data_IF_877424050377
#
_entry.id   IF_877424050377
#
_cell.length_a   1.000
_cell.length_b   1.000
_cell.length_c   1.000
_cell.angle_alpha   90.00
_cell.angle_beta   90.00
_cell.angle_gamma   90.00
#
_symmetry.space_group_name_H-M   'P 1'
#
loop_
_entity.id
_entity.type
_entity.pdbx_description
1 polymer ?
#
# COMPACT_ATOMS: atom_id res chain seq x y z
N UNK A 1 20.01 -0.57 -23.67
CA UNK A 1 19.37 -0.60 -21.82
C UNK A 1 20.50 -0.30 -21.06
N UNK A 2 20.49 0.78 -20.26
CA UNK A 2 21.50 1.10 -19.42
C UNK A 2 21.33 0.04 -18.60
N UNK A 3 22.80 -1.09 -18.07
CA UNK A 3 23.01 -2.12 -16.91
C UNK A 3 22.31 -1.35 -15.92
N UNK A 4 22.11 -2.37 -15.02
CA UNK A 4 21.55 -1.98 -13.70
C UNK A 4 22.35 -2.38 -12.79
N UNK A 5 23.16 -2.32 -12.07
CA UNK A 5 24.51 -2.64 -11.64
C UNK A 5 24.21 -2.30 -9.87
N UNK A 6 23.48 -2.11 -9.29
CA UNK A 6 23.16 -1.76 -7.44
C UNK A 6 21.66 -1.36 -7.79
N UNK A 7 21.37 -2.36 -6.40
CA UNK A 7 19.87 -1.83 -5.98
C UNK A 7 19.61 -0.71 -5.62
N UNK A 8 20.28 0.22 -5.65
CA UNK A 8 19.78 1.56 -5.35
C UNK A 8 19.46 2.50 -6.60
N UNK A 9 20.55 2.49 -7.84
CA UNK A 9 20.22 2.43 -9.09
C UNK A 9 18.45 2.02 -9.66
N UNK A 10 18.49 0.43 -9.40
CA UNK A 10 17.28 -0.36 -9.76
C UNK A 10 15.96 0.40 -8.61
N UNK A 11 15.66 1.15 -7.65
CA UNK A 11 14.58 1.91 -7.41
C UNK A 11 14.62 3.14 -7.81
N UNK A 12 15.50 3.48 -8.61
CA UNK A 12 15.25 4.48 -9.34
C UNK A 12 14.37 4.13 -10.85
N UNK A 13 15.26 3.20 -11.32
CA UNK A 13 15.03 2.65 -12.81
C UNK A 13 13.50 1.79 -13.14
N UNK A 14 13.09 1.46 -11.81
CA UNK A 14 11.91 0.64 -11.43
C UNK A 14 10.76 1.42 -11.82
N UNK A 15 10.63 2.48 -12.02
CA UNK A 15 9.75 3.55 -12.62
C UNK A 15 9.61 3.85 -13.70
N UNK A 16 10.63 3.63 -14.67
CA UNK A 16 10.87 4.18 -15.98
C UNK A 16 11.54 2.61 -17.06
N UNK A 17 12.15 1.74 -16.42
CA UNK A 17 12.21 0.92 -17.42
C UNK A 17 12.66 -0.51 -15.96
N UNK A 18 11.22 -0.96 -15.44
CA UNK A 18 11.04 -1.86 -15.23
C UNK A 18 11.62 -3.41 -15.26
N UNK A 19 11.82 -3.78 -16.69
CA UNK A 19 11.77 -4.66 -17.52
C UNK A 19 13.44 -5.25 -17.13
N UNK A 20 14.76 -4.17 -16.91
CA UNK A 20 15.88 -4.02 -16.47
C UNK A 20 16.02 -4.54 -15.43
N UNK A 21 15.31 -3.87 -14.61
CA UNK A 21 14.92 -4.31 -12.90
C UNK A 21 14.61 -5.46 -12.87
N UNK A 22 13.82 -6.15 -13.27
CA UNK A 22 13.37 -7.31 -12.95
C UNK A 22 14.48 -8.66 -13.32
N UNK A 23 15.19 -8.17 -14.27
CA UNK A 23 15.71 -9.26 -15.13
C UNK A 23 17.35 -9.30 -13.88
N UNK A 24 17.49 -7.94 -13.47
CA UNK A 24 18.67 -8.16 -12.99
C UNK A 24 18.51 -8.55 -11.23
N UNK A 25 17.34 -8.40 -11.01
CA UNK A 25 16.81 -8.82 -9.55
C UNK A 25 16.09 -10.48 -9.60
N UNK A 26 16.15 -10.87 -10.82
CA UNK A 26 16.50 -12.33 -10.54
C UNK A 26 17.71 -12.99 -10.60
N UNK A 27 18.69 -12.01 -11.23
CA UNK A 27 20.21 -12.81 -11.55
C UNK A 27 20.79 -12.42 -9.98
N UNK A 28 20.21 -11.62 -8.61
CA UNK A 28 20.88 -10.68 -7.71
C UNK A 28 20.17 -11.03 -6.36
N UNK A 29 20.56 -12.14 -5.20
CA UNK A 29 20.10 -12.16 -3.84
C UNK A 29 20.39 -11.30 -3.57
N UNK A 30 19.55 -10.94 -2.89
CA UNK A 30 19.34 -9.92 -1.26
C UNK A 30 19.22 -8.60 -1.76
N UNK A 31 19.04 -8.44 -2.96
CA UNK A 31 18.62 -6.84 -3.32
C UNK A 31 17.46 -6.26 -3.07
N UNK A 32 16.37 -7.12 -2.68
CA UNK A 32 15.06 -6.61 -2.33
C UNK A 32 14.90 -6.27 -0.77
N UNK A 33 15.79 -6.37 -0.29
CA UNK A 33 16.10 -5.75 1.32
C UNK A 33 16.31 -4.21 1.20
N UNK A 34 16.50 -3.43 0.04
CA UNK A 34 16.08 -2.01 -0.20
C UNK A 34 15.62 -1.76 -0.40
N UNK A 35 14.15 -2.08 -1.15
CA UNK A 35 12.55 -1.86 -1.65
C UNK A 35 11.99 -1.80 -0.21
N UNK A 36 12.64 -3.27 0.13
CA UNK A 36 11.89 -3.63 1.97
C UNK A 36 11.78 -3.00 2.60
N UNK A 37 13.27 -2.19 3.20
CA UNK A 37 13.03 -0.91 3.80
C UNK A 37 12.54 0.29 3.86
N UNK A 38 12.55 0.77 2.45
CA UNK A 38 12.20 1.68 1.78
C UNK A 38 10.26 2.06 2.03
N UNK A 39 10.14 1.06 1.67
CA UNK A 39 8.80 0.61 1.86
C UNK A 39 8.02 0.61 3.08
N UNK A 40 8.69 -0.25 3.90
CA UNK A 40 8.32 -0.30 5.40
C UNK A 40 8.59 1.30 6.03
N UNK A 41 9.60 1.45 5.63
CA UNK A 41 9.53 3.32 6.59
C UNK A 41 8.95 4.12 6.13
N UNK A 42 8.14 4.31 4.52
CA UNK A 42 7.23 4.98 4.17
C UNK A 42 5.71 4.63 4.49
N UNK A 43 6.30 3.67 4.39
CA UNK A 43 4.29 3.04 5.24
C UNK A 43 3.59 3.79 6.19
N UNK A 44 4.74 3.97 7.13
CA UNK A 44 4.47 4.44 8.47
C UNK A 44 4.80 5.71 8.94
N UNK A 45 5.46 6.42 8.17
CA UNK A 45 6.00 7.90 7.90
C UNK A 45 4.83 8.83 7.76
N UNK A 46 4.21 8.48 6.79
CA UNK A 46 2.83 9.89 6.62
C UNK A 46 2.09 9.47 8.02
N UNK A 47 1.52 8.74 8.46
CA UNK A 47 0.88 8.04 9.26
C UNK A 47 1.47 8.61 11.29
N UNK A 48 2.67 8.64 11.22
CA UNK A 48 3.47 8.99 12.29
C UNK A 48 3.14 10.69 12.36
N UNK A 49 4.04 11.17 11.43
CA UNK A 49 3.74 12.37 10.84
C UNK A 49 2.61 12.99 10.89
N UNK A 50 1.71 12.51 11.00
CA UNK A 50 0.08 12.87 10.82
C UNK A 50 -0.46 13.00 11.75
N UNK A 51 -0.37 12.10 12.97
CA UNK A 51 -0.51 11.98 14.52
C UNK A 51 0.02 13.31 15.47
N UNK A 52 1.15 13.45 14.64
CA UNK A 52 2.07 14.45 15.61
C UNK A 52 1.97 15.80 15.21
N UNK A 53 0.86 16.05 13.85
CA UNK A 53 0.68 17.32 13.03
C UNK A 53 -0.83 17.46 14.27
N UNK A 54 -1.87 17.01 13.77
CA UNK A 54 -3.10 17.24 14.30
C UNK A 54 -3.56 16.97 15.56
N UNK A 55 -4.25 18.29 15.66
CA UNK A 55 -5.14 18.52 16.83
C UNK A 55 -5.67 17.32 17.42
N UNK A 56 -5.04 16.51 18.11
CA UNK A 56 -5.64 14.93 18.18
C UNK A 56 -6.69 15.00 19.13
N UNK A 57 -7.33 15.78 20.01
CA UNK A 57 -8.68 16.25 20.41
C UNK A 57 -9.46 16.59 19.62
N UNK A 58 -9.49 17.32 18.26
CA UNK A 58 -10.26 17.07 17.33
C UNK A 58 -10.34 15.88 16.46
N UNK A 59 -9.40 15.03 16.46
CA UNK A 59 -9.15 14.07 15.44
C UNK A 59 -9.55 12.68 15.91
N UNK A 60 -9.83 12.59 17.50
CA UNK A 60 -10.35 11.61 18.32
C UNK A 60 -11.87 11.97 18.76
N UNK A 61 -12.40 13.42 18.48
CA UNK A 61 -13.92 13.45 18.06
C UNK A 61 -14.63 13.23 16.95
N UNK A 62 -13.59 13.63 16.02
CA UNK A 62 -14.13 13.25 14.81
C UNK A 62 -13.95 11.52 14.30
N UNK A 63 -13.24 10.97 14.96
CA UNK A 63 -13.04 9.42 15.10
C UNK A 63 -14.60 8.76 15.41
N UNK A 64 -14.69 9.81 16.93
CA UNK A 64 -15.90 8.96 18.15
C UNK A 64 -17.37 9.34 17.42
N UNK A 65 -17.13 10.57 16.36
CA UNK A 65 -18.50 10.73 15.71
C UNK A 65 -18.92 9.89 15.12
N UNK A 66 -17.90 9.60 14.03
CA UNK A 66 -17.77 9.07 12.65
C UNK A 66 -17.86 7.69 12.96
N UNK A 67 -17.34 6.94 14.06
CA UNK A 67 -17.63 4.87 14.27
C UNK A 67 -18.15 4.72 14.92
N UNK A 68 -18.65 5.88 16.19
CA UNK A 68 -18.93 5.10 17.27
C UNK A 68 -20.62 6.51 17.92
N UNK A 69 -21.07 6.80 17.07
CA UNK A 69 -22.17 8.01 16.82
C UNK A 69 -23.36 7.35 17.41
N UNK A 70 -23.58 6.33 17.23
CA UNK A 70 -24.35 5.33 17.33
C UNK A 70 -24.79 4.82 18.75
N UNK A 71 -23.25 4.91 19.97
CA UNK A 71 -23.51 4.53 20.99
C UNK A 71 -24.22 5.90 21.68
N UNK A 72 -24.24 4.68 23.07
CA UNK A 72 -24.51 6.39 24.10
C UNK A 72 -23.34 6.93 24.46
N UNK A 73 -24.07 7.94 25.29
CA UNK A 73 -22.70 8.91 25.69
C UNK A 73 -22.18 8.38 26.39
N UNK A 74 -22.34 7.81 27.49
CA UNK A 74 -21.22 7.12 28.23
C UNK A 74 -20.17 6.43 27.90
N UNK A 75 -20.75 5.30 27.09
CA UNK A 75 -19.99 4.61 26.32
C UNK A 75 -18.83 5.16 25.38
N UNK A 76 -19.36 6.05 24.61
CA UNK A 76 -18.30 6.98 23.68
C UNK A 76 -17.60 7.70 24.25
N UNK A 77 -17.82 8.13 25.88
CA UNK A 77 -16.76 8.75 27.02
C UNK A 77 -15.85 7.92 27.67
N UNK A 78 -16.06 6.61 27.28
CA UNK A 78 -15.55 5.49 27.60
C UNK A 78 -14.32 5.17 26.52
N UNK A 79 -14.71 5.10 25.42
CA UNK A 79 -13.67 4.93 24.20
C UNK A 79 -13.14 6.10 24.19
N UNK A 80 -13.12 7.54 24.30
CA UNK A 80 -12.53 8.67 24.39
C UNK A 80 -11.19 8.17 25.22
N UNK A 81 -11.69 7.93 26.47
CA UNK A 81 -10.60 7.44 27.72
C UNK A 81 -9.48 6.44 27.31
N UNK A 82 -10.08 5.49 26.59
CA UNK A 82 -8.93 5.20 26.31
C UNK A 82 -7.76 5.35 24.57
N UNK A 83 -8.14 6.24 24.38
CA UNK A 83 -8.05 6.74 22.80
C UNK A 83 -6.85 7.49 23.25
N UNK A 84 -5.85 7.05 23.78
CA UNK A 84 -4.72 8.01 23.68
C UNK A 84 -4.04 8.16 22.36
N UNK A 85 -3.02 9.26 22.41
CA UNK A 85 -2.51 9.87 21.38
C UNK A 85 -1.37 8.99 20.99
N UNK A 86 -0.18 8.16 22.00
CA UNK A 86 0.77 7.38 22.09
C UNK A 86 -0.12 5.75 21.51
N UNK A 87 -0.95 5.54 22.21
CA UNK A 87 -1.69 4.38 21.57
C UNK A 87 -1.94 4.19 20.35
N UNK A 88 -2.73 5.35 19.76
CA UNK A 88 -3.02 5.53 18.52
C UNK A 88 -2.07 5.38 17.87
N UNK A 89 -0.88 6.09 17.63
CA UNK A 89 0.90 6.28 17.52
C UNK A 89 1.21 4.65 17.70
N UNK A 90 0.96 3.98 18.26
CA UNK A 90 1.92 2.34 18.15
C UNK A 90 1.01 1.80 17.41
N UNK A 91 -0.41 2.24 17.28
CA UNK A 91 -1.29 1.46 16.20
C UNK A 91 -1.16 1.25 14.99
N UNK A 92 -0.64 2.53 14.76
CA UNK A 92 -0.59 3.20 13.43
C UNK A 92 1.42 2.17 12.54
N UNK A 93 2.21 2.36 13.92
CA UNK A 93 3.68 2.10 13.78
C UNK A 93 3.70 0.85 13.79
N UNK A 94 2.92 0.19 14.40
CA UNK A 94 2.45 -1.81 14.00
C UNK A 94 2.06 -2.12 12.74
N UNK A 95 0.90 -1.55 12.80
CA UNK A 95 0.25 -1.60 11.27
C UNK A 95 0.83 -1.13 9.86
N UNK A 96 1.46 -0.21 10.23
CA UNK A 96 2.49 0.36 9.07
C UNK A 96 3.64 -0.72 8.53
N UNK A 97 3.95 -1.70 9.31
CA UNK A 97 5.64 -2.46 9.52
C UNK A 97 4.36 -3.48 9.09
N UNK A 98 3.53 -4.27 10.05
CA UNK A 98 3.29 -5.48 9.80
C UNK A 98 2.24 -5.79 8.76
N UNK A 99 1.61 -4.53 8.22
CA UNK A 99 0.56 -4.81 7.13
C UNK A 99 1.71 -4.94 5.56
N UNK A 100 2.00 -4.08 5.31
CA UNK A 100 2.91 -4.65 4.28
C UNK A 100 3.66 -5.97 4.25
N UNK A 101 4.27 -6.31 5.04
CA UNK A 101 4.74 -7.47 5.51
C UNK A 101 3.64 -8.68 4.87
N UNK A 102 2.95 -8.48 5.36
CA UNK A 102 1.87 -10.09 5.39
C UNK A 102 1.21 -9.70 3.83
N UNK A 103 0.56 -8.59 3.50
CA UNK A 103 -0.15 -7.97 2.57
C UNK A 103 1.15 -9.16 0.87
N UNK A 104 2.53 -8.35 1.53
CA UNK A 104 3.40 -8.98 0.63
C UNK A 104 3.79 -10.15 0.53
N UNK A 105 3.35 -10.81 1.69
CA UNK A 105 3.35 -12.71 2.01
C UNK A 105 2.40 -13.07 1.18
N UNK A 106 1.18 -12.78 1.46
CA UNK A 106 -0.25 -13.20 0.98
C UNK A 106 -0.05 -12.98 -0.92
N UNK A 107 0.96 -11.93 -1.27
CA UNK A 107 0.77 -11.60 -2.63
C UNK A 107 1.93 -12.32 -3.46
N UNK A 108 2.89 -12.86 -2.81
CA UNK A 108 4.22 -13.75 -3.17
C UNK A 108 3.52 -15.09 -3.30
N UNK A 109 2.87 -15.47 -2.32
CA UNK A 109 2.23 -16.66 -2.05
C UNK A 109 1.22 -17.11 -3.75
N UNK A 110 0.13 -15.97 -3.93
CA UNK A 110 -0.39 -15.97 -4.95
C UNK A 110 0.45 -16.47 -6.22
N UNK A 111 1.50 -15.46 -6.55
CA UNK A 111 2.69 -15.21 -7.54
C UNK A 111 3.22 -16.68 -7.68
N UNK A 112 3.76 -17.23 -6.90
CA UNK A 112 4.10 -18.40 -6.35
C UNK A 112 3.37 -19.51 -6.98
N UNK A 113 1.79 -19.21 -6.49
CA UNK A 113 0.76 -20.62 -7.16
C UNK A 113 0.73 -20.32 -8.80
N UNK A 114 0.48 -18.88 -9.17
CA UNK A 114 -0.44 -18.71 -10.47
C UNK A 114 0.39 -19.38 -11.25
N UNK A 115 2.34 -19.10 -11.37
CA UNK A 115 3.15 -18.79 -11.69
C UNK A 115 4.27 -20.38 -11.99
N UNK A 116 3.93 -21.48 -10.88
CA UNK A 116 3.92 -22.40 -11.10
C UNK A 116 3.71 -23.81 -11.97
N UNK A 117 2.55 -23.83 -12.69
CA UNK A 117 2.56 -24.18 -13.62
C UNK A 117 3.98 -23.90 -15.25
N UNK A 118 4.34 -23.16 -14.88
CA UNK A 118 5.69 -22.81 -15.81
C UNK A 118 6.79 -23.27 -15.51
N UNK A 119 7.48 -24.78 -16.45
CA UNK A 119 8.63 -25.71 -16.18
C UNK A 119 9.73 -24.51 -16.10
N UNK A 120 9.70 -23.27 -17.08
CA UNK A 120 11.00 -22.31 -17.04
C UNK A 120 11.04 -21.62 -15.67
N UNK A 121 10.06 -21.35 -15.14
CA UNK A 121 10.11 -20.61 -13.96
C UNK A 121 10.98 -21.48 -12.35
N UNK A 122 12.14 -20.59 -12.21
CA UNK A 122 12.86 -21.51 -11.33
C UNK A 122 12.78 -20.63 -10.04
N UNK A 123 11.73 -19.70 -9.85
CA UNK A 123 11.59 -18.78 -8.89
C UNK A 123 10.24 -19.22 -7.80
N UNK A 124 11.01 -19.32 -6.27
CA UNK A 124 10.38 -19.94 -5.68
C UNK A 124 9.39 -18.72 -4.33
N UNK A 125 8.80 -19.42 -3.81
CA UNK A 125 7.96 -18.23 -2.55
C UNK A 125 8.90 -17.04 -2.16
N UNK A 126 10.24 -17.51 -1.81
CA UNK A 126 11.14 -16.05 -1.87
C UNK A 126 11.55 -15.44 -2.61
N UNK A 127 11.80 -15.40 -4.33
CA UNK A 127 11.96 -14.68 -4.87
C UNK A 127 10.92 -14.17 -5.07
N UNK A 128 9.78 -14.59 -5.48
CA UNK A 128 8.13 -13.51 -5.77
C UNK A 128 8.16 -13.08 -4.07
N UNK A 129 8.69 -13.05 -2.94
CA UNK A 129 8.51 -12.23 -2.12
C UNK A 129 9.56 -10.94 -2.14
N UNK A 130 10.66 -11.13 -2.39
CA UNK A 130 11.67 -10.22 -2.85
C UNK A 130 11.08 -9.86 -4.03
N UNK A 131 10.76 -9.92 -5.07
CA UNK A 131 9.70 -9.58 -6.12
C UNK A 131 8.39 -8.12 -5.81
N UNK A 132 7.75 -8.76 -4.53
CA UNK A 132 6.21 -7.67 -4.00
C UNK A 132 7.24 -6.40 -4.09
N UNK A 133 8.04 -6.50 -2.89
CA UNK A 133 9.11 -5.27 -2.55
C UNK A 133 8.90 -4.34 -3.56
N UNK A 134 9.59 -4.84 -4.68
CA UNK A 134 9.85 -3.87 -6.09
C UNK A 134 9.07 -3.69 -6.64
N UNK A 135 7.75 -4.59 -6.91
CA UNK A 135 6.68 -4.12 -7.30
C UNK A 135 5.47 -2.76 -6.04
N UNK A 136 6.02 -2.80 -4.76
CA UNK A 136 5.39 -1.95 -4.07
C UNK A 136 5.90 -0.25 -3.97
N UNK A 137 7.21 -0.46 -4.53
CA UNK A 137 8.04 1.16 -4.91
C UNK A 137 7.23 2.54 -5.75
N UNK A 138 5.82 1.76 -6.32
CA UNK A 138 4.59 3.09 -6.22
C UNK A 138 4.24 3.46 -5.27
N UNK A 139 4.01 3.16 -4.09
CA UNK A 139 3.66 3.70 -3.09
C UNK A 139 4.36 4.67 -2.11
N UNK A 140 6.12 4.58 -2.72
CA UNK A 140 6.63 5.33 -1.93
C UNK A 140 6.01 7.04 -2.81
N UNK A 141 5.67 7.20 -3.78
CA UNK A 141 5.07 8.17 -4.40
C UNK A 141 4.01 9.21 -3.53
N UNK A 142 3.02 8.32 -3.53
CA UNK A 142 2.14 8.46 -2.33
C UNK A 142 2.68 9.10 -0.84
N UNK A 143 3.38 8.55 -0.39
CA UNK A 143 3.93 8.62 0.65
C UNK A 143 4.67 10.39 0.84
N UNK A 144 5.19 10.15 -0.38
CA UNK A 144 5.51 11.48 -0.34
C UNK A 144 5.32 12.41 -0.53
N UNK A 145 4.18 12.44 -1.33
CA UNK A 145 3.01 13.20 -1.60
C UNK A 145 1.97 13.75 -0.13
N UNK A 146 1.78 12.47 0.40
CA UNK A 146 1.41 12.50 1.84
C UNK A 146 2.16 13.58 2.83
N UNK A 147 3.57 13.25 3.20
CA UNK A 147 4.34 13.94 3.76
C UNK A 147 4.06 15.59 3.20
N UNK A 148 4.37 15.46 2.30
CA UNK A 148 4.38 16.95 1.61
C UNK A 148 3.19 17.61 1.67
N UNK A 149 2.00 17.32 1.64
CA UNK A 149 0.48 17.59 1.89
C UNK A 149 0.85 18.14 3.51
N UNK A 150 0.81 17.16 4.69
CA UNK A 150 1.17 17.49 5.79
C UNK A 150 2.14 18.76 6.10
N UNK A 151 2.85 18.57 5.75
CA UNK A 151 4.32 19.26 5.84
C UNK A 151 3.80 21.23 5.63
N UNK A 152 2.87 21.22 4.24
CA UNK A 152 2.65 22.35 3.96
C UNK A 152 1.14 22.86 4.73
N UNK A 153 0.60 22.10 5.15
CA UNK A 153 -0.94 22.25 6.18
C UNK A 153 -0.51 23.46 6.62
N UNK A 154 -1.53 24.75 6.84
CA UNK A 154 -1.50 25.77 8.20
C UNK A 154 -2.62 25.09 8.99
N UNK A 155 -3.70 24.47 8.35
CA UNK A 155 -4.45 23.78 9.44
C UNK A 155 -4.53 22.58 10.22
N UNK A 156 -4.88 22.24 11.15
CA UNK A 156 -4.42 21.16 12.27
C UNK A 156 -5.77 20.21 12.36
N UNK A 157 -6.34 20.60 11.76
CA UNK A 157 -7.46 19.77 11.92
C UNK A 157 -7.77 19.28 10.32
N UNK A 158 -6.50 18.65 9.98
CA UNK A 158 -7.19 17.96 8.39
C UNK A 158 -7.33 16.30 8.50
N UNK A 159 -8.07 16.15 7.43
CA UNK A 159 -8.95 14.45 7.63
C UNK A 159 -7.63 13.55 7.39
N UNK A 160 -7.92 12.36 7.49
CA UNK A 160 -7.16 10.94 7.64
C UNK A 160 -6.81 10.74 6.03
N UNK A 161 -7.88 10.69 5.36
CA UNK A 161 -7.50 10.99 3.98
C UNK A 161 -5.95 11.84 3.51
N UNK A 162 -5.81 12.56 3.87
CA UNK A 162 -4.21 12.99 3.29
C UNK A 162 -3.04 12.35 3.97
N UNK A 163 -3.32 11.07 4.71
CA UNK A 163 -2.03 9.74 4.08
C UNK A 163 -1.92 9.34 3.42
N UNK A 164 -3.13 8.91 2.28
CA UNK A 164 -3.35 8.51 1.10
C UNK A 164 -3.52 9.25 -0.32
N UNK A 165 -3.10 10.46 -0.83
CA UNK A 165 -3.88 11.14 -1.55
C UNK A 165 -3.76 10.97 -2.96
N UNK A 166 -3.40 9.60 -2.98
CA UNK A 166 -3.65 8.64 -4.19
C UNK A 166 -4.65 8.03 -4.49
N UNK A 167 -5.26 7.77 -3.33
CA UNK A 167 -6.80 7.45 -3.25
C UNK A 167 -7.97 8.18 -3.93
N UNK A 168 -9.23 7.61 -4.55
CA UNK A 168 -10.32 8.10 -4.59
C UNK A 168 -10.74 8.61 -3.81
N UNK A 169 -11.10 8.37 -2.49
CA UNK A 169 -11.17 8.75 -1.64
C UNK A 169 -11.12 10.11 -0.88
N UNK A 170 -9.24 10.65 -1.11
CA UNK A 170 -9.26 11.89 -1.52
C UNK A 170 -9.40 12.92 -2.36
N UNK A 171 -9.37 12.68 -3.81
CA UNK A 171 -9.62 13.12 -4.52
C UNK A 171 -11.22 13.88 -4.79
N UNK A 172 -12.19 12.58 -4.22
CA UNK A 172 -13.62 12.58 -4.74
C UNK A 172 -14.34 13.32 -3.46
N UNK A 173 -13.35 13.64 -2.44
CA UNK A 173 -13.69 14.56 -1.13
C UNK A 173 -14.35 13.03 -0.38
N UNK A 174 -14.62 11.80 -0.33
CA UNK A 174 -15.63 10.90 -0.14
C UNK A 174 -15.46 11.13 1.79
N UNK A 175 -16.50 11.74 2.24
CA UNK A 175 -16.69 11.28 3.88
C UNK A 175 -16.05 10.34 4.35
N UNK A 176 -15.46 10.04 4.88
CA UNK A 176 -14.81 8.35 6.44
C UNK A 176 -16.40 7.84 6.92
N UNK A 177 -17.84 9.11 7.39
CA UNK A 177 -19.08 7.87 7.25
C UNK A 177 -19.60 7.71 6.00
N UNK A 178 -19.24 8.41 4.75
CA UNK A 178 -20.04 7.24 3.55
C UNK A 178 -20.16 5.70 3.67
N UNK A 179 -20.42 5.37 3.34
CA UNK A 179 -20.65 3.63 3.12
C UNK A 179 -19.65 3.14 1.80
N UNK A 180 -19.29 4.03 0.95
CA UNK A 180 -18.45 4.38 -0.11
C UNK A 180 -16.99 4.55 0.31
N UNK A 181 -16.98 4.87 1.25
CA UNK A 181 -15.56 5.31 1.88
C UNK A 181 -14.21 4.15 2.05
N UNK A 182 -14.80 3.32 2.20
CA UNK A 182 -13.27 1.79 1.98
C UNK A 182 -13.43 1.26 1.20
N UNK A 183 -14.60 1.36 -0.09
CA UNK A 183 -13.94 1.06 -1.46
C UNK A 183 -13.29 2.28 -2.39
N UNK A 184 -13.34 3.92 -1.69
CA UNK A 184 -13.22 4.66 -2.70
C UNK A 184 -11.42 4.97 -1.81
N UNK A 185 -11.35 4.56 -0.91
CA UNK A 185 -10.20 4.54 -0.17
C UNK A 185 -8.96 3.42 -0.57
N UNK A 186 -9.65 2.37 -1.39
CA UNK A 186 -8.76 0.77 -1.93
C UNK A 186 -8.32 0.79 -3.20
N UNK A 187 -9.18 1.83 -3.85
CA UNK A 187 -9.11 2.58 -5.34
C UNK A 187 -7.51 3.39 -4.94
N UNK A 188 -6.85 3.17 -5.65
CA UNK A 188 -5.47 3.98 -5.42
C UNK A 188 -4.66 4.19 -6.42
N UNK A 189 -4.36 5.54 -7.01
CA UNK A 189 -3.62 5.21 -8.47
C UNK A 189 -2.82 4.79 -8.91
N UNK A 190 -1.92 4.56 -7.88
CA UNK A 190 -0.28 4.12 -7.19
C UNK A 190 -0.76 2.28 -7.55
N UNK A 191 -1.72 1.65 -7.20
CA UNK A 191 -2.12 0.77 -7.63
C UNK A 191 -1.95 0.04 -9.05
N UNK A 192 -2.31 0.89 -9.92
CA UNK A 192 -2.26 0.67 -11.77
C UNK A 192 -0.83 0.51 -11.83
N UNK A 193 -0.26 1.29 -11.25
CA UNK A 193 1.45 1.11 -11.07
C UNK A 193 1.83 -0.21 -10.84
N UNK A 194 1.55 -0.44 -9.58
CA UNK A 194 1.55 -1.78 -9.31
C UNK A 194 1.49 -3.20 -10.13
N UNK A 195 0.35 -2.75 -10.44
CA UNK A 195 -0.26 -4.11 -11.04
C UNK A 195 0.24 -4.36 -12.65
N UNK A 196 0.91 -3.13 -13.25
CA UNK A 196 1.57 -3.24 -14.40
C UNK A 196 3.24 -3.68 -13.94
N UNK A 197 3.50 -3.34 -12.78
CA UNK A 197 5.35 -4.14 -12.25
C UNK A 197 4.57 -4.90 -12.03
N UNK A 198 3.96 -5.95 -11.60
CA UNK A 198 3.68 -7.16 -11.52
C UNK A 198 3.36 -7.84 -12.67
N UNK A 199 2.85 -7.67 -13.75
CA UNK A 199 2.48 -8.26 -15.25
C UNK A 199 3.86 -8.05 -15.81
N UNK A 200 4.84 -7.39 -15.67
CA UNK A 200 6.01 -7.10 -16.42
C UNK A 200 6.69 -8.02 -15.78
N UNK A 201 7.05 -7.86 -14.36
CA UNK A 201 8.33 -9.10 -13.57
C UNK A 201 7.57 -10.57 -14.05
N UNK A 202 6.73 -11.16 -14.20
CA UNK A 202 5.71 -11.96 -14.22
C UNK A 202 6.36 -12.36 -15.56
N UNK A 203 5.93 -11.13 -16.81
CA UNK A 203 6.62 -11.83 -18.04
C UNK A 203 8.19 -11.85 -18.19
N UNK A 204 8.58 -11.61 -17.39
CA UNK A 204 9.96 -11.63 -17.34
C UNK A 204 10.83 -12.82 -16.45
N UNK A 205 10.06 -13.21 -15.31
CA UNK A 205 10.44 -14.37 -15.00
C UNK A 205 9.75 -15.32 -15.33
N UNK A 206 9.15 -15.95 -16.19
CA UNK A 206 7.99 -16.93 -16.75
C UNK A 206 8.06 -16.85 -18.13
N UNK A 207 7.78 -17.91 -19.07
CA UNK A 207 7.44 -18.13 -20.41
C UNK A 207 5.94 -17.77 -21.03
N UNK A 208 5.57 -17.26 -19.76
CA UNK A 208 4.01 -16.77 -20.02
C UNK A 208 3.45 -15.56 -21.14
N UNK A 209 2.69 -15.41 -21.83
CA UNK A 209 2.63 -14.65 -22.68
C UNK A 209 1.62 -12.78 -21.83
N UNK A 210 2.18 -11.76 -22.32
CA UNK A 210 1.47 -10.66 -21.81
C UNK A 210 0.20 -10.79 -21.29
N UNK A 211 -0.31 -11.52 -22.12
CA UNK A 211 -2.06 -11.25 -21.57
C UNK A 211 -2.33 -12.12 -20.73
N UNK A 212 -1.86 -13.26 -20.01
CA UNK A 212 -1.87 -14.12 -18.97
C UNK A 212 -0.91 -13.39 -17.98
N UNK A 213 0.28 -12.87 -17.73
CA UNK A 213 0.51 -11.91 -17.04
C UNK A 213 -0.37 -10.82 -16.39
N UNK A 214 -0.55 -9.81 -17.28
CA UNK A 214 -1.64 -9.26 -17.02
C UNK A 214 -3.28 -9.60 -16.38
N UNK A 215 -3.62 -10.25 -16.61
CA UNK A 215 -4.53 -11.23 -16.24
C UNK A 215 -4.50 -12.08 -14.98
N UNK A 216 -3.19 -12.71 -14.48
CA UNK A 216 -2.46 -12.62 -13.08
C UNK A 216 -2.46 -11.37 -12.06
N UNK A 217 -1.57 -10.48 -12.51
CA UNK A 217 -1.60 -9.57 -11.80
C UNK A 217 -2.79 -8.20 -11.96
N UNK A 218 -3.65 -8.59 -12.48
CA UNK A 218 -4.54 -8.02 -11.95
C UNK A 218 -5.50 -8.62 -10.60
N UNK A 219 -5.57 -9.79 -11.02
CA UNK A 219 -6.59 -10.54 -9.76
C UNK A 219 -6.85 -10.33 -8.57
N UNK A 220 -5.90 -9.98 -7.71
CA UNK A 220 -5.78 -9.68 -6.41
C UNK A 220 -6.44 -8.09 -5.90
N UNK A 221 -5.72 -7.64 -7.18
CA UNK A 221 -6.51 -6.09 -7.09
C UNK A 221 -8.54 -5.72 -7.15
N UNK A 222 -8.56 -6.89 -8.64
CA UNK A 222 -9.76 -7.00 -8.73
C UNK A 222 -10.66 -7.65 -7.65
N UNK A 223 -10.07 -8.53 -6.87
CA UNK A 223 -10.70 -9.60 -5.90
C UNK A 223 -10.71 -8.42 -4.64
N UNK A 224 -9.78 -7.37 -4.08
CA UNK A 224 -10.24 -7.05 -3.31
C UNK A 224 -11.53 -5.65 -3.29
N UNK A 225 -11.67 -5.03 -4.85
CA UNK A 225 -12.67 -4.33 -5.26
C UNK A 225 -13.75 -4.90 -5.18
N UNK A 226 -13.90 -6.08 -5.94
CA UNK A 226 -15.09 -6.83 -6.24
C UNK A 226 -16.00 -6.66 -4.61
N UNK A 227 -14.86 -7.35 -3.37
CA UNK A 227 -15.34 -7.27 -1.95
C UNK A 227 -15.71 -6.30 -1.47
N UNK A 228 -15.57 -4.83 -1.69
CA UNK A 228 -15.50 -3.54 -1.46
C UNK A 228 -16.73 -3.25 -2.20
N UNK A 229 -16.96 -3.57 -2.98
CA UNK A 229 -18.18 -3.13 -3.97
C UNK A 229 -19.53 -3.75 -3.35
N UNK A 230 -19.20 -5.21 -3.56
CA UNK A 230 -20.32 -6.46 -2.73
C UNK A 230 -20.70 -5.72 -1.57
N UNK A 231 -20.48 -5.43 -0.12
CA UNK A 231 -19.98 -5.22 1.01
C UNK A 231 -21.04 -4.35 1.01
N UNK A 232 -20.81 -2.95 -0.15
CA UNK A 232 -21.16 -1.69 -0.13
C UNK A 232 -22.91 -1.92 -0.46
N UNK A 233 -23.36 -2.50 -1.67
CA UNK A 233 -24.42 -3.26 -1.94
C UNK A 233 -25.21 -3.81 -0.94
N UNK A 234 -24.83 -4.68 0.19
CA UNK A 234 -25.48 -5.20 1.11
C UNK A 234 -26.44 -4.12 2.05
#
# INVERSE_FOLDING_TARGET
MSEVTNPIQACNDIFFKPSGVFKAVNEHNNWSWVPFLIVTVLSVLPGYLFINFVDFAWYQDMLINTQYGDMSPAEQNQIRSGMGQSAVQMYMLIGGILGPIVVNAVVALYLHLMTKSDEHNLNGFTDWYGFTWWASMPAVINALIAIALIALSSDHQILPTVISPLSLAYWADIQMSSDWFGFAQSMRLESLWTIYLIAVGIAQWTSFSTKKSTLIACAPFAVIWAIWFVINLM
#
